data_IF_844280062646
#
_entry.id   IF_844280062646
#
_cell.length_a   1.000
_cell.length_b   1.000
_cell.length_c   1.000
_cell.angle_alpha   90.00
_cell.angle_beta   90.00
_cell.angle_gamma   90.00
#
_symmetry.space_group_name_H-M   'P 1'
#
loop_
_entity.id
_entity.type
_entity.pdbx_description
1 polymer ?
#
# COMPACT_ATOMS: atom_id res chain seq x y z
N UNK A 1 -11.96 2.05 -21.33
CA UNK A 1 -10.89 2.83 -20.09
C UNK A 1 -11.79 3.50 -18.76
N UNK A 2 -11.74 3.08 -18.00
CA UNK A 2 -12.41 3.90 -16.90
C UNK A 2 -11.43 4.76 -16.31
N UNK A 3 -11.81 5.77 -16.50
CA UNK A 3 -10.33 6.76 -16.34
C UNK A 3 -10.86 7.76 -14.75
N UNK A 4 -12.09 7.56 -14.15
CA UNK A 4 -12.72 7.92 -12.50
C UNK A 4 -11.53 7.66 -11.67
N UNK A 5 -10.54 6.81 -11.79
CA UNK A 5 -9.89 7.01 -10.36
C UNK A 5 -8.92 8.14 -10.80
N UNK A 6 -8.57 8.23 -11.95
CA UNK A 6 -7.03 9.08 -12.46
C UNK A 6 -7.42 10.28 -12.95
N UNK A 7 -8.93 11.05 -12.74
CA UNK A 7 -9.44 12.16 -12.91
C UNK A 7 -8.95 13.52 -12.22
N UNK A 8 -7.71 13.76 -12.60
CA UNK A 8 -7.55 14.96 -12.05
C UNK A 8 -7.18 15.41 -12.99
N UNK A 9 -6.38 16.99 -13.25
CA UNK A 9 -5.75 17.62 -13.87
C UNK A 9 -4.56 16.44 -13.73
N UNK A 10 -3.56 16.76 -15.19
CA UNK A 10 -2.04 15.72 -14.99
C UNK A 10 -2.74 14.09 -14.48
N UNK A 11 -3.48 14.00 -14.99
CA UNK A 11 -3.37 12.10 -14.32
C UNK A 11 -2.95 12.13 -13.08
N UNK A 12 -3.32 12.66 -11.65
CA UNK A 12 -3.43 12.27 -10.71
C UNK A 12 -4.22 11.43 -9.93
N UNK A 13 -4.12 10.53 -9.10
CA UNK A 13 -5.13 10.34 -8.69
C UNK A 13 -6.01 10.89 -7.44
N UNK A 14 -7.25 10.99 -7.47
CA UNK A 14 -8.31 11.44 -6.92
C UNK A 14 -7.82 11.73 -5.09
N UNK A 15 -7.43 12.95 -4.83
CA UNK A 15 -6.89 13.25 -3.20
C UNK A 15 -7.74 12.34 -2.06
N UNK A 16 -9.44 12.32 -2.45
CA UNK A 16 -9.97 11.37 -1.32
C UNK A 16 -9.95 10.00 -1.36
N UNK A 17 -9.41 9.54 -3.25
CA UNK A 17 -9.08 8.26 -2.73
C UNK A 17 -7.75 7.96 -2.32
N UNK A 18 -7.16 8.96 -2.34
CA UNK A 18 -5.19 8.68 -1.88
C UNK A 18 -5.61 8.68 -0.16
N UNK A 19 -6.29 9.75 0.13
CA UNK A 19 -6.49 9.77 1.76
C UNK A 19 -6.99 8.83 2.83
N UNK A 20 -8.19 8.17 1.45
CA UNK A 20 -8.50 6.77 2.19
C UNK A 20 -7.67 5.77 1.92
N UNK A 21 -6.82 5.70 0.73
CA UNK A 21 -5.95 4.57 0.87
C UNK A 21 -4.37 4.41 1.97
N UNK A 22 -4.26 6.17 1.97
CA UNK A 22 -3.11 6.24 3.12
C UNK A 22 -3.86 5.61 4.85
N UNK A 23 -4.81 5.82 4.72
CA UNK A 23 -5.53 5.38 6.41
C UNK A 23 -5.40 3.90 6.25
N UNK A 24 -6.04 3.17 4.97
CA UNK A 24 -5.98 1.60 4.91
C UNK A 24 -4.38 1.37 5.30
N UNK A 25 -3.31 2.22 4.43
CA UNK A 25 -2.28 2.00 4.57
C UNK A 25 -1.57 1.71 6.23
N UNK A 26 -2.08 2.77 7.01
CA UNK A 26 -1.67 3.08 8.61
C UNK A 26 -2.34 2.28 9.29
N UNK A 27 -3.90 1.99 8.94
CA UNK A 27 -4.34 0.61 9.92
C UNK A 27 -3.86 -0.39 9.58
N UNK A 28 -3.11 -1.00 8.06
CA UNK A 28 -2.36 -2.16 7.87
C UNK A 28 -1.37 -1.80 8.94
N UNK A 29 -0.37 -1.04 8.63
CA UNK A 29 1.34 -0.75 9.66
C UNK A 29 0.96 -1.05 11.28
N UNK A 30 -0.03 -0.15 11.43
CA UNK A 30 -0.58 -0.25 13.17
C UNK A 30 -1.08 -1.72 13.79
N UNK A 31 -2.10 -2.43 12.55
CA UNK A 31 -2.36 -3.92 13.21
C UNK A 31 -1.29 -5.03 13.06
N UNK A 32 -0.18 -4.36 12.14
CA UNK A 32 0.78 -5.47 12.16
C UNK A 32 2.51 -5.13 13.06
N UNK A 33 2.02 -3.87 13.57
CA UNK A 33 3.14 -4.00 15.03
C UNK A 33 4.46 -3.05 14.36
N UNK A 34 4.02 -2.83 13.03
CA UNK A 34 5.33 -1.88 12.41
C UNK A 34 4.61 -0.33 12.01
N UNK A 35 4.20 0.12 13.17
CA UNK A 35 4.22 1.97 12.47
C UNK A 35 5.24 2.51 12.84
N UNK A 36 6.46 1.71 13.54
CA UNK A 36 7.68 2.21 13.33
C UNK A 36 8.52 2.36 12.41
N UNK A 37 8.36 1.54 11.33
CA UNK A 37 8.66 1.12 10.07
C UNK A 37 8.41 2.79 8.82
N UNK A 38 9.56 3.13 8.44
CA UNK A 38 9.44 4.18 7.67
C UNK A 38 9.14 2.85 6.04
N UNK A 39 8.25 4.08 5.35
CA UNK A 39 7.39 4.04 4.00
C UNK A 39 8.36 4.10 3.32
N UNK A 40 8.93 3.98 2.48
CA UNK A 40 9.50 4.23 1.45
C UNK A 40 8.78 4.00 0.26
N UNK A 41 7.69 3.71 -0.09
CA UNK A 41 7.09 3.34 -1.22
C UNK A 41 5.60 2.92 -0.84
N UNK A 42 4.53 3.43 -1.72
CA UNK A 42 3.07 2.73 -1.58
C UNK A 42 2.73 2.86 -3.58
N UNK A 43 3.05 1.88 -3.88
CA UNK A 43 2.47 1.58 -5.12
C UNK A 43 1.53 0.71 -5.94
N UNK A 44 0.51 0.89 -6.20
CA UNK A 44 -0.90 0.23 -6.94
C UNK A 44 -0.43 -1.08 -7.80
N UNK A 45 -0.93 -1.88 -7.52
CA UNK A 45 -0.62 -3.25 -8.64
C UNK A 45 -1.42 -3.69 -9.20
N UNK A 46 -1.44 -5.00 -10.00
CA UNK A 46 -2.35 -5.87 -10.06
C UNK A 46 -3.39 -4.95 -11.41
N UNK A 47 -4.43 -5.31 -11.08
CA UNK A 47 -6.04 -4.46 -12.92
C UNK A 47 -5.43 -3.09 -12.44
N UNK A 48 -5.48 -2.46 -11.36
CA UNK A 48 -5.62 -1.22 -11.65
C UNK A 48 -3.86 -0.49 -11.85
N UNK A 49 -2.88 -0.92 -12.28
CA UNK A 49 -1.56 -0.62 -12.88
C UNK A 49 -2.21 -0.33 -14.24
N UNK A 50 -2.90 -0.74 -14.88
CA UNK A 50 -3.81 -0.07 -16.11
C UNK A 50 -4.70 0.00 -16.06
N UNK A 51 -4.93 1.64 -16.69
CA UNK A 51 -6.56 2.31 -16.67
C UNK A 51 -7.65 0.92 -17.05
N UNK A 52 -7.57 0.15 -16.60
CA UNK A 52 -8.64 -1.07 -17.27
C UNK A 52 -9.51 -1.79 -15.88
N UNK A 53 -9.37 -1.00 -14.58
CA UNK A 53 -10.05 -0.99 -13.49
C UNK A 53 -11.69 -0.73 -13.96
N UNK A 54 -12.21 -1.37 -12.69
CA UNK A 54 -14.05 -1.38 -12.81
C UNK A 54 -14.33 -1.37 -11.54
N UNK A 55 -15.70 -1.16 -11.36
CA UNK A 55 -16.45 -1.15 -9.97
C UNK A 55 -16.52 -2.32 -9.60
N UNK A 56 -15.60 -3.76 -10.55
CA UNK A 56 -15.73 -4.90 -10.05
C UNK A 56 -14.04 -5.47 -9.46
N UNK A 57 -13.18 -4.16 -10.16
CA UNK A 57 -11.80 -4.69 -9.73
C UNK A 57 -11.59 -4.48 -8.20
N UNK A 58 -10.84 -5.42 -7.73
CA UNK A 58 -10.11 -5.05 -6.31
C UNK A 58 -8.81 -4.16 -6.48
N UNK A 59 -8.88 -3.66 -4.91
CA UNK A 59 -7.46 -2.72 -4.83
C UNK A 59 -6.20 -3.36 -3.97
N UNK A 60 -5.17 -3.52 -5.25
CA UNK A 60 -3.98 -4.05 -5.04
C UNK A 60 -3.10 -3.31 -4.53
N UNK A 61 -2.94 -2.88 -3.03
CA UNK A 61 -1.85 -1.64 -2.64
C UNK A 61 -0.62 -2.91 -2.53
N UNK A 62 1.07 -2.63 -2.63
CA UNK A 62 1.99 -2.78 -2.46
C UNK A 62 2.75 -1.71 -1.59
N UNK A 63 3.35 -1.89 -0.14
CA UNK A 63 3.78 -0.60 0.85
C UNK A 63 5.04 -1.47 0.97
N UNK A 64 6.14 -1.10 1.02
CA UNK A 64 7.80 -0.68 0.88
C UNK A 64 8.11 0.19 2.22
N UNK A 65 8.61 -0.63 2.61
CA UNK A 65 8.84 -0.53 4.02
C UNK A 65 10.42 -1.23 4.65
N UNK A 66 11.28 -0.31 5.09
CA UNK A 66 12.72 -0.44 5.55
C UNK A 66 12.43 -1.56 7.25
N UNK A 67 12.62 -2.78 7.34
CA UNK A 67 12.89 -3.21 8.46
C UNK A 67 13.99 -2.69 8.92
N UNK A 68 14.87 -2.22 9.13
CA UNK A 68 16.08 -2.08 9.71
C UNK A 68 15.72 -0.97 10.52
N UNK A 69 14.70 -0.23 10.36
CA UNK A 69 13.84 0.49 11.21
C UNK A 69 13.00 0.27 12.11
N UNK A 70 12.66 -0.69 11.83
CA UNK A 70 12.04 -1.56 12.82
C UNK A 70 12.30 -2.29 14.28
N UNK A 71 13.71 -2.92 13.67
CA UNK A 71 14.35 -4.02 14.33
C UNK A 71 15.70 -4.22 13.67
N UNK A 72 17.05 -3.85 14.89
CA UNK A 72 18.32 -4.09 14.55
C UNK A 72 18.25 -5.53 13.96
N UNK A 73 17.74 -6.91 14.48
CA UNK A 73 18.05 -8.08 13.59
C UNK A 73 16.35 -7.86 12.54
N UNK A 74 17.04 -7.36 11.55
CA UNK A 74 16.20 -7.46 10.45
C UNK A 74 15.00 -8.90 9.83
N UNK A 75 16.30 -10.06 10.13
CA UNK A 75 15.56 -11.01 10.09
C UNK A 75 14.66 -11.67 10.36
N UNK A 76 14.31 -11.29 12.01
CA UNK A 76 12.92 -11.75 12.96
C UNK A 76 12.44 -11.17 12.21
N UNK A 77 12.61 -10.04 12.04
CA UNK A 77 11.02 -8.72 11.21
C UNK A 77 10.36 -9.50 10.41
N UNK A 78 11.40 -9.96 9.00
CA UNK A 78 10.96 -10.62 7.99
C UNK A 78 10.59 -12.18 8.11
N UNK A 79 11.12 -13.03 9.26
CA UNK A 79 10.38 -14.40 9.61
C UNK A 79 9.08 -13.80 10.03
N UNK A 80 9.05 -13.36 11.27
CA UNK A 80 7.68 -12.90 11.87
C UNK A 80 6.59 -12.27 10.80
N UNK A 81 7.34 -11.39 9.47
CA UNK A 81 6.29 -10.95 8.18
C UNK A 81 5.42 -12.17 7.29
N UNK A 82 6.72 -12.94 7.10
CA UNK A 82 6.68 -14.10 6.22
C UNK A 82 5.40 -14.94 7.14
N UNK A 83 5.31 -15.28 8.77
CA UNK A 83 4.41 -16.14 9.06
C UNK A 83 3.32 -15.64 9.21
N UNK A 84 3.10 -14.12 9.27
CA UNK A 84 1.73 -13.47 9.04
C UNK A 84 0.83 -13.55 7.75
N UNK A 85 1.92 -13.93 6.71
CA UNK A 85 1.80 -13.96 5.26
C UNK A 85 0.38 -15.65 4.95
N UNK A 86 0.77 -15.94 6.03
CA UNK A 86 0.47 -18.03 5.67
C UNK A 86 -1.23 -17.95 6.27
#
# INVERSE_FOLDING_TARGET
MNRNFWLQPDDELDPKIKDRLLEIVKDFMDQNEISDAEIKDITFTGSLANYNYSKYSDIDLHIVVSFAEVNANTELVKEYFNARKA
#
